data_IF_069404068932
#
_entry.id   IF_069404068932
#
_cell.length_a   1.000
_cell.length_b   1.000
_cell.length_c   1.000
_cell.angle_alpha   90.00
_cell.angle_beta   90.00
_cell.angle_gamma   90.00
#
_symmetry.space_group_name_H-M   'P 1'
#
loop_
_entity.id
_entity.type
_entity.pdbx_description
1 polymer ?
#
# COMPACT_ATOMS: atom_id res chain seq x y z
N UNK A 1 -10.06 0.09 -5.09
CA UNK A 1 -8.85 0.65 -6.26
C UNK A 1 -8.52 -1.27 -5.83
N UNK A 2 -8.31 -1.89 -7.45
CA UNK A 2 -7.94 -2.98 -7.51
C UNK A 2 -6.33 -3.36 -7.17
N UNK A 3 -5.72 -4.21 -6.04
CA UNK A 3 -4.22 -4.35 -6.52
C UNK A 3 -3.27 -3.93 -7.10
N UNK A 4 -3.83 -3.97 -8.60
CA UNK A 4 -2.48 -3.45 -9.87
C UNK A 4 -3.03 -1.82 -9.63
N UNK A 5 -4.28 -1.58 -9.52
CA UNK A 5 -4.37 -0.03 -9.69
C UNK A 5 -3.34 1.22 -8.40
N UNK A 6 -3.22 0.01 -7.32
CA UNK A 6 -2.61 0.67 -6.24
C UNK A 6 -1.05 0.69 -6.53
N UNK A 7 -0.83 -0.75 -6.98
CA UNK A 7 0.73 -1.00 -7.57
C UNK A 7 1.06 0.54 -8.71
N UNK A 8 0.30 0.38 -9.22
CA UNK A 8 0.77 1.26 -10.70
C UNK A 8 0.75 2.71 -10.02
N UNK A 9 -0.04 3.06 -8.88
CA UNK A 9 -0.26 4.63 -8.04
C UNK A 9 1.35 4.70 -7.44
N UNK A 10 1.83 3.89 -6.73
CA UNK A 10 3.18 4.06 -6.46
C UNK A 10 4.14 4.03 -7.37
N UNK A 11 3.88 3.20 -8.07
CA UNK A 11 5.15 3.13 -9.30
C UNK A 11 5.22 4.86 -10.10
N UNK A 12 4.23 5.37 -10.24
CA UNK A 12 4.33 6.89 -10.95
C UNK A 12 4.96 7.59 -9.85
N UNK A 13 4.74 7.47 -8.60
CA UNK A 13 5.38 8.30 -7.50
C UNK A 13 6.73 7.71 -7.63
N UNK A 14 7.35 6.70 -8.10
CA UNK A 14 8.48 6.29 -8.06
C UNK A 14 8.85 5.66 -6.37
N UNK A 15 7.83 5.05 -5.48
CA UNK A 15 7.94 4.21 -4.83
C UNK A 15 7.71 2.55 -4.34
N UNK A 16 8.88 2.35 -4.13
CA UNK A 16 8.89 0.70 -4.10
C UNK A 16 8.31 0.38 -2.74
N UNK A 17 7.85 -0.91 -3.26
CA UNK A 17 6.71 -1.97 -1.97
C UNK A 17 8.22 -1.73 -0.70
N UNK A 18 9.13 -2.22 -0.88
CA UNK A 18 10.50 -2.35 -0.11
C UNK A 18 10.77 -1.49 0.97
N UNK A 19 10.09 -0.09 0.17
CA UNK A 19 10.64 1.49 0.91
C UNK A 19 9.40 1.29 2.08
N UNK A 20 7.99 0.88 1.47
CA UNK A 20 6.79 0.98 2.17
C UNK A 20 7.23 0.12 3.57
N UNK A 21 7.71 -1.15 3.12
CA UNK A 21 8.40 -2.26 3.87
C UNK A 21 9.31 -1.88 5.20
N UNK A 22 10.20 -1.24 4.63
CA UNK A 22 11.19 -0.29 5.41
C UNK A 22 10.36 1.04 6.86
N UNK A 23 9.91 1.64 6.18
CA UNK A 23 9.00 2.58 6.70
C UNK A 23 7.71 1.76 7.98
N UNK A 24 7.62 0.66 7.32
CA UNK A 24 6.43 -0.01 8.46
C UNK A 24 7.24 -0.90 9.16
N UNK A 25 8.32 -1.05 9.01
CA UNK A 25 9.16 -1.99 9.96
C UNK A 25 8.74 -3.93 9.39
N UNK A 26 8.53 -4.15 8.04
CA UNK A 26 7.35 -5.27 8.02
C UNK A 26 8.32 -5.81 6.27
N UNK A 27 8.28 -6.96 6.10
CA UNK A 27 8.36 -7.64 5.12
C UNK A 27 7.60 -6.94 3.97
N UNK A 28 8.54 -7.04 2.88
CA UNK A 28 7.58 -6.44 1.39
C UNK A 28 6.64 -7.54 1.21
N UNK A 29 6.76 -8.66 1.36
CA UNK A 29 5.65 -9.41 1.13
C UNK A 29 4.26 -9.31 1.79
N UNK A 30 4.27 -8.95 3.31
CA UNK A 30 3.32 -8.15 3.90
C UNK A 30 2.59 -7.04 3.56
N UNK A 31 3.22 -5.93 2.68
CA UNK A 31 3.04 -4.85 1.91
C UNK A 31 1.96 -5.33 0.54
N UNK A 32 2.76 -6.57 0.41
CA UNK A 32 1.97 -7.11 -0.75
C UNK A 32 0.77 -7.84 -0.69
N UNK A 33 0.49 -8.18 0.09
CA UNK A 33 -0.52 -9.13 0.84
C UNK A 33 -1.54 -8.46 1.28
N UNK A 34 -1.60 -7.26 2.19
CA UNK A 34 -2.61 -5.78 2.42
C UNK A 34 -2.83 -5.28 1.29
N UNK A 35 -1.68 -4.40 0.21
CA UNK A 35 -2.16 -4.52 -1.30
C UNK A 35 -3.34 -5.25 -1.86
N UNK A 36 -2.86 -6.26 -1.58
CA UNK A 36 -3.90 -7.45 -2.21
C UNK A 36 -4.70 -7.93 -1.59
N UNK A 37 -5.05 -7.23 -0.04
CA UNK A 37 -6.69 -7.80 0.79
C UNK A 37 -6.45 -9.02 0.94
N UNK A 38 -5.44 -9.50 1.33
CA UNK A 38 -5.43 -10.57 2.02
C UNK A 38 -5.39 -10.55 3.35
N UNK A 39 -4.48 -9.68 3.57
CA UNK A 39 -4.17 -9.02 5.15
C UNK A 39 -4.55 -7.69 5.43
N UNK A 40 -4.99 -7.44 6.48
CA UNK A 40 -5.20 -6.08 7.24
C UNK A 40 -4.30 -5.66 8.10
N UNK A 41 -4.16 -4.29 7.64
CA UNK A 41 -2.69 -3.70 8.12
C UNK A 41 -3.02 -2.31 8.41
N UNK A 42 -4.02 -1.54 9.20
CA UNK A 42 -4.85 -0.07 9.40
C UNK A 42 -3.18 1.10 8.99
N UNK A 43 -1.96 0.50 9.58
CA UNK A 43 -0.42 1.07 9.65
C UNK A 43 -0.11 1.05 8.52
N UNK A 44 0.17 0.22 7.57
CA UNK A 44 0.15 -0.06 6.27
C UNK A 44 -0.65 0.43 5.23
N UNK A 45 -2.09 0.35 5.56
CA UNK A 45 -3.37 0.87 4.70
C UNK A 45 -2.89 2.50 4.45
N UNK A 46 -2.78 2.91 5.68
CA UNK A 46 -2.57 4.69 6.13
C UNK A 46 -1.49 5.48 5.58
N UNK A 47 -0.40 4.17 5.50
CA UNK A 47 0.70 4.77 4.86
C UNK A 47 0.82 5.10 3.43
N UNK A 48 0.34 3.58 2.58
CA UNK A 48 -0.09 3.80 1.41
C UNK A 48 -1.12 4.68 1.03
N UNK A 49 -2.05 5.06 1.42
CA UNK A 49 -3.11 5.62 1.14
C UNK A 49 -2.37 7.74 1.51
N UNK A 50 -1.66 7.87 2.38
CA UNK A 50 -1.26 8.94 2.54
C UNK A 50 0.17 9.43 1.39
N UNK A 51 0.51 8.26 1.00
CA UNK A 51 1.59 8.35 -0.75
C UNK A 51 0.73 8.20 -1.95
N UNK A 52 -0.32 7.82 -1.73
CA UNK A 52 -1.17 7.66 -3.17
C UNK A 52 -2.13 8.73 -2.88
N UNK A 53 -2.00 10.20 -1.71
CA UNK A 53 -2.92 10.75 -1.54
C UNK A 53 -4.75 10.69 -2.01
N UNK A 54 -4.94 9.19 -1.46
CA UNK A 54 -6.14 8.97 -1.51
C UNK A 54 -6.94 8.35 0.10
N UNK A 55 -7.84 8.55 0.06
CA UNK A 55 -8.67 8.25 1.36
C UNK A 55 -8.82 6.40 1.48
N UNK A 56 -9.03 6.07 2.86
CA UNK A 56 -8.75 4.12 2.92
C UNK A 56 -10.00 3.58 2.13
N UNK A 57 -10.93 4.69 2.18
CA UNK A 57 -12.45 3.64 1.89
C UNK A 57 -12.54 4.16 0.55
N UNK A 58 -11.50 4.91 -0.57
CA UNK A 58 -11.53 4.77 -1.82
C UNK A 58 -10.42 3.67 -2.47
N UNK A 59 -9.56 3.59 -1.33
CA UNK A 59 -8.05 2.40 -1.93
C UNK A 59 -9.01 0.47 -1.40
N UNK A 60 -9.53 0.89 -0.27
CA UNK A 60 -10.19 -0.83 0.29
C UNK A 60 -11.74 -0.40 0.77
N UNK A 61 -12.40 -0.22 0.20
CA UNK A 61 -13.77 -0.11 0.46
C UNK A 61 -14.42 -1.39 1.07
#
# INVERSE_FOLDING_TARGET
>A
MSPMEIKAALVLRGIKMTEIARKCNVKPTTVSQVIAGRSKSVRIQTTIAKIIDKELQEIWP
#
